data_IF_579853575367
#
_entry.id   IF_579853575367
#
_cell.length_a   1.000
_cell.length_b   1.000
_cell.length_c   1.000
_cell.angle_alpha   90.00
_cell.angle_beta   90.00
_cell.angle_gamma   90.00
#
_symmetry.space_group_name_H-M   'P 1'
#
loop_
_entity.id
_entity.type
_entity.pdbx_description
1 polymer ?
#
# COMPACT_ATOMS: atom_id res chain seq x y z
N UNK A 1 -31.93 13.56 1.82
CA UNK A 1 -31.44 13.81 0.68
C UNK A 1 -30.06 12.75 1.09
N UNK A 2 -29.73 11.91 1.09
CA UNK A 2 -27.66 11.46 0.84
C UNK A 2 -27.88 10.77 0.46
N UNK A 3 -27.51 10.46 -1.07
CA UNK A 3 -26.93 10.05 -2.29
C UNK A 3 -25.89 9.41 -1.90
N UNK A 4 -25.26 8.03 -1.60
CA UNK A 4 -23.88 7.50 -0.98
C UNK A 4 -23.35 8.23 -0.95
N UNK A 5 -22.55 8.23 0.40
CA UNK A 5 -21.48 8.87 0.73
C UNK A 5 -20.45 8.26 -0.48
N UNK A 6 -20.20 8.69 -1.45
CA UNK A 6 -19.12 8.27 -2.30
C UNK A 6 -18.02 7.65 -1.44
N UNK A 7 -17.77 6.67 -1.66
CA UNK A 7 -16.44 5.87 -1.14
C UNK A 7 -15.92 5.71 -1.78
N UNK A 8 -14.83 6.60 -1.42
CA UNK A 8 -13.78 7.06 -1.97
C UNK A 8 -12.97 5.65 -2.47
N UNK A 9 -12.52 5.33 -3.62
CA UNK A 9 -11.88 4.79 -3.76
C UNK A 9 -10.33 4.62 -3.94
N UNK A 10 -9.21 4.37 -3.15
CA UNK A 10 -8.05 4.70 -3.58
C UNK A 10 -7.18 3.48 -4.27
N UNK A 11 -6.48 3.64 -4.85
CA UNK A 11 -5.95 2.52 -5.93
C UNK A 11 -4.35 2.76 -5.99
N UNK A 12 -3.37 2.23 -4.91
CA UNK A 12 -1.92 1.95 -4.82
C UNK A 12 -1.22 0.86 -5.69
N UNK A 13 -0.61 1.54 -6.96
CA UNK A 13 0.75 0.69 -7.83
C UNK A 13 2.30 1.33 -7.18
N UNK A 14 2.15 -0.25 -6.87
CA UNK A 14 4.07 -0.16 -6.02
C UNK A 14 4.96 -1.23 -6.87
N UNK A 15 5.71 -0.61 -7.37
CA UNK A 15 6.88 -0.67 -7.84
C UNK A 15 7.68 -1.38 -6.85
N UNK A 16 8.03 -3.01 -6.80
CA UNK A 16 8.76 -3.08 -5.38
C UNK A 16 9.88 -3.42 -5.85
N UNK A 17 10.58 -3.26 -7.23
CA UNK A 17 11.91 -3.49 -7.34
C UNK A 17 12.54 -2.17 -7.61
N UNK A 18 12.15 -0.88 -7.86
CA UNK A 18 12.28 0.41 -7.68
C UNK A 18 11.85 1.05 -5.97
N UNK A 19 11.02 0.84 -5.55
CA UNK A 19 10.77 0.85 -3.73
C UNK A 19 10.70 -0.45 -3.18
N UNK A 20 11.21 -1.46 -3.12
CA UNK A 20 11.05 -2.51 -2.37
C UNK A 20 11.00 -2.27 -0.49
N UNK A 21 10.63 -3.06 0.09
CA UNK A 21 10.22 -3.00 1.52
C UNK A 21 11.24 -2.40 2.22
N UNK A 22 12.09 -1.78 3.30
CA UNK A 22 12.96 -1.67 3.79
C UNK A 22 13.22 -2.94 4.90
N UNK A 23 14.51 -3.15 5.13
CA UNK A 23 15.23 -3.97 5.37
C UNK A 23 14.54 -4.22 7.12
N UNK A 24 14.21 -5.36 7.76
CA UNK A 24 14.01 -5.31 8.98
C UNK A 24 12.36 -4.81 9.20
N UNK A 25 12.00 -4.45 8.28
CA UNK A 25 10.10 -3.61 8.09
C UNK A 25 9.32 -5.24 7.65
N UNK A 26 8.95 -6.24 8.87
CA UNK A 26 7.57 -6.67 8.61
C UNK A 26 6.78 -6.85 7.40
N UNK A 27 6.74 -7.24 6.61
CA UNK A 27 6.32 -7.24 5.02
C UNK A 27 4.47 -6.90 5.30
N UNK A 28 4.08 -7.69 6.02
CA UNK A 28 2.60 -7.69 6.65
C UNK A 28 2.18 -6.05 7.27
N UNK A 29 2.92 -5.35 7.64
CA UNK A 29 2.96 -4.18 7.94
C UNK A 29 2.60 -2.90 6.98
N UNK A 30 3.06 -3.13 5.65
CA UNK A 30 3.82 -1.97 4.55
C UNK A 30 2.03 -1.75 4.27
N UNK A 31 1.21 -2.22 3.95
CA UNK A 31 0.31 -2.39 4.31
C UNK A 31 -0.88 -1.10 4.95
N UNK A 32 -0.33 -1.43 6.54
CA UNK A 32 -0.89 -0.49 7.33
C UNK A 32 -0.10 0.45 7.61
N UNK A 33 0.77 0.58 6.97
CA UNK A 33 1.86 2.18 6.93
C UNK A 33 1.16 2.63 5.35
N UNK A 34 0.88 2.15 4.57
CA UNK A 34 0.19 2.91 2.86
C UNK A 34 -1.11 3.42 4.04
N UNK A 35 -2.10 2.61 4.13
CA UNK A 35 -3.26 3.01 4.68
C UNK A 35 -3.67 4.17 5.64
N UNK A 36 -2.69 4.12 6.87
CA UNK A 36 -2.55 5.07 7.30
C UNK A 36 -1.91 6.62 6.89
N UNK A 37 -0.61 6.22 6.16
CA UNK A 37 -0.64 7.38 5.37
C UNK A 37 -1.30 8.00 4.50
N UNK A 38 -2.32 7.38 3.71
CA UNK A 38 -3.09 7.99 2.71
C UNK A 38 -4.80 8.65 3.66
N UNK A 39 -4.77 7.72 5.10
CA UNK A 39 -5.87 8.40 5.62
C UNK A 39 -5.74 9.63 6.36
N UNK A 40 -4.00 9.94 6.37
CA UNK A 40 -3.67 11.52 6.91
C UNK A 40 -4.00 12.34 6.27
N UNK A 41 -3.14 11.95 4.62
CA UNK A 41 -3.42 12.64 3.39
C UNK A 41 -4.72 13.49 3.09
N UNK A 42 -5.45 12.26 2.39
CA UNK A 42 -6.92 12.42 2.08
C UNK A 42 -8.20 12.83 3.65
N UNK A 43 -7.37 13.20 4.79
CA UNK A 43 -8.49 13.33 5.97
C UNK A 43 -9.60 12.87 5.90
N UNK A 44 -9.34 11.35 5.53
CA UNK A 44 -10.61 10.20 5.57
C UNK A 44 -10.15 8.25 5.29
N UNK A 45 -10.61 7.52 6.02
CA UNK A 45 -10.22 6.64 5.64
C UNK A 45 -10.85 6.43 3.89
N UNK A 46 -10.51 5.58 3.33
CA UNK A 46 -10.62 5.45 1.76
C UNK A 46 -10.74 3.75 1.78
N UNK A 47 -11.31 3.07 0.86
CA UNK A 47 -11.24 1.56 0.50
C UNK A 47 -9.76 1.54 -0.48
N UNK A 48 -8.35 1.01 -0.14
CA UNK A 48 -7.60 0.70 -0.64
C UNK A 48 -7.48 -0.14 -1.05
N UNK A 49 -7.26 -0.29 -2.16
CA UNK A 49 -6.72 -1.69 -3.10
C UNK A 49 -5.12 -1.37 -3.85
N UNK A 50 -4.24 -2.34 -3.23
CA UNK A 50 -2.47 -1.94 -2.97
C UNK A 50 -2.37 -3.10 -4.83
N UNK A 51 -1.85 -2.71 -6.24
CA UNK A 51 -1.00 -3.64 -6.80
C UNK A 51 -0.13 -3.46 -6.19
N UNK A 52 1.15 -4.51 -5.84
CA UNK A 52 2.25 -4.54 -6.13
C UNK A 52 2.71 -5.51 -7.27
N UNK A 53 3.88 -4.87 -7.76
CA UNK A 53 4.73 -5.72 -8.96
C UNK A 53 5.95 -5.55 -8.52
N UNK A 54 6.94 -6.93 -9.17
CA UNK A 54 8.33 -6.63 -8.75
C UNK A 54 8.46 -8.38 -9.28
N UNK A 55 9.78 -8.53 -9.21
CA UNK A 55 10.19 -9.59 -9.48
C UNK A 55 11.17 -10.48 -8.19
N UNK A 56 10.42 -11.75 -8.24
CA UNK A 56 10.52 -12.70 -7.05
C UNK A 56 12.63 -12.61 -7.07
N UNK A 57 12.93 -13.09 -7.73
CA UNK A 57 14.36 -13.48 -7.75
C UNK A 57 15.18 -12.45 -6.94
N UNK A 58 14.94 -10.60 -7.18
CA UNK A 58 15.56 -10.23 -6.71
C UNK A 58 14.93 -9.57 -4.87
N UNK A 59 13.73 -9.80 -5.02
CA UNK A 59 12.98 -9.63 -3.99
C UNK A 59 13.06 -10.89 -2.78
N UNK A 60 12.93 -11.88 -2.81
CA UNK A 60 13.17 -12.77 -2.15
C UNK A 60 14.32 -12.70 -1.68
N UNK A 61 15.69 -12.32 -2.22
CA UNK A 61 16.89 -12.49 -1.69
C UNK A 61 16.95 -11.28 -0.22
N UNK A 62 16.26 -10.56 -0.41
CA UNK A 62 16.06 -9.52 0.49
C UNK A 62 15.30 -9.60 1.78
N UNK A 63 14.53 -10.70 2.45
CA UNK A 63 13.48 -11.73 2.83
C UNK A 63 13.89 -12.91 3.14
N UNK A 64 15.15 -13.53 3.09
CA UNK A 64 15.81 -14.32 3.71
C UNK A 64 16.41 -14.23 5.10
#
# INVERSE_FOLDING_TARGET
GDALALKKRTLVWWDMNSCPVPDGVEPGRVRACIESALEKEMGRRSQVTIFAIGNLEYISSAWR
#
